data_IF_721853327475
#
_entry.id   IF_721853327475
#
_cell.length_a   1.000
_cell.length_b   1.000
_cell.length_c   1.000
_cell.angle_alpha   90.00
_cell.angle_beta   90.00
_cell.angle_gamma   90.00
#
_symmetry.space_group_name_H-M   'P 1'
#
loop_
_entity.id
_entity.type
_entity.pdbx_description
1 polymer ?
#
# COMPACT_ATOMS: atom_id res chain seq x y z
N UNK A 1 -25.10 -15.58 -84.81
CA UNK A 1 -25.34 -14.99 -83.72
C UNK A 1 -24.91 -16.15 -82.43
N UNK A 2 -23.68 -16.48 -81.87
CA UNK A 2 -23.33 -16.83 -81.30
C UNK A 2 -22.48 -16.53 -80.27
N UNK A 3 -22.91 -17.08 -78.75
CA UNK A 3 -22.28 -17.30 -77.47
C UNK A 3 -21.66 -16.32 -76.91
N UNK A 4 -22.18 -14.88 -76.50
CA UNK A 4 -21.79 -14.01 -75.34
C UNK A 4 -22.22 -14.40 -74.23
N UNK A 5 -22.43 -15.47 -73.53
CA UNK A 5 -23.09 -15.72 -72.13
C UNK A 5 -22.20 -16.87 -71.53
N UNK A 6 -21.10 -17.17 -72.61
CA UNK A 6 -20.19 -18.36 -71.99
C UNK A 6 -18.96 -17.47 -71.28
N UNK A 7 -18.56 -16.70 -71.91
CA UNK A 7 -17.68 -16.01 -71.19
C UNK A 7 -17.83 -14.85 -69.75
N UNK A 8 -18.95 -14.82 -69.86
CA UNK A 8 -18.90 -14.10 -68.58
C UNK A 8 -18.96 -14.86 -67.23
N UNK A 9 -19.73 -16.22 -67.69
CA UNK A 9 -19.41 -17.38 -66.67
C UNK A 9 -18.36 -17.92 -66.01
N UNK A 10 -17.22 -18.16 -67.21
CA UNK A 10 -16.04 -18.34 -66.88
C UNK A 10 -15.20 -17.18 -66.17
N UNK A 11 -15.16 -15.92 -66.32
CA UNK A 11 -14.48 -14.98 -65.71
C UNK A 11 -15.35 -14.51 -64.14
N UNK A 12 -16.23 -14.51 -63.64
CA UNK A 12 -17.23 -15.05 -62.45
C UNK A 12 -16.86 -15.77 -61.58
N UNK A 13 -16.37 -17.13 -62.29
CA UNK A 13 -15.68 -18.56 -61.16
C UNK A 13 -14.40 -18.08 -61.20
N UNK A 14 -13.61 -17.69 -62.38
CA UNK A 14 -12.30 -17.15 -61.99
C UNK A 14 -11.87 -16.68 -60.80
N UNK A 15 -13.05 -15.52 -60.96
CA UNK A 15 -12.78 -14.68 -59.96
C UNK A 15 -13.09 -15.15 -58.41
N UNK A 16 -13.91 -15.81 -58.43
CA UNK A 16 -14.19 -16.82 -56.76
C UNK A 16 -13.43 -17.56 -56.45
N UNK A 17 -12.94 -18.11 -57.54
CA UNK A 17 -11.72 -19.30 -57.48
C UNK A 17 -10.21 -18.74 -56.76
N UNK A 18 -10.10 -17.31 -57.17
CA UNK A 18 -9.03 -16.32 -56.46
C UNK A 18 -9.35 -15.92 -55.43
N UNK A 19 -10.39 -15.54 -55.30
CA UNK A 19 -10.72 -14.69 -53.79
C UNK A 19 -10.59 -16.20 -52.73
N UNK A 20 -11.25 -17.90 -53.01
CA UNK A 20 -11.09 -18.39 -52.07
C UNK A 20 -9.62 -18.84 -51.87
N UNK A 21 -8.74 -18.76 -53.17
CA UNK A 21 -7.69 -19.01 -52.69
C UNK A 21 -6.26 -18.23 -52.14
N UNK A 22 -7.07 -16.92 -52.20
CA UNK A 22 -6.21 -15.51 -51.20
C UNK A 22 -6.82 -15.78 -50.16
N UNK A 23 -7.72 -16.11 -49.79
CA UNK A 23 -8.08 -16.32 -48.35
C UNK A 23 -7.74 -16.99 -47.28
N UNK A 24 -7.53 -18.17 -48.57
CA UNK A 24 -7.14 -20.02 -47.67
C UNK A 24 -5.55 -19.46 -47.59
N UNK A 25 -4.96 -18.66 -48.48
CA UNK A 25 -3.27 -18.61 -48.19
C UNK A 25 -3.40 -17.58 -47.13
N UNK A 26 -4.16 -16.43 -46.52
CA UNK A 26 -3.98 -15.90 -45.43
C UNK A 26 -4.08 -16.37 -44.09
N UNK A 27 -5.23 -17.52 -44.16
CA UNK A 27 -5.45 -18.54 -42.87
C UNK A 27 -4.30 -19.32 -42.87
N UNK A 28 -3.74 -19.92 -43.52
CA UNK A 28 -2.55 -20.45 -43.66
C UNK A 28 -1.30 -19.90 -43.02
N UNK A 29 -1.06 -18.70 -42.80
CA UNK A 29 0.27 -17.60 -42.90
C UNK A 29 -0.55 -17.60 -41.44
N UNK A 30 -1.73 -17.24 -40.73
CA UNK A 30 -2.01 -16.75 -39.91
C UNK A 30 -1.87 -17.60 -38.55
N UNK A 31 -2.09 -19.14 -39.34
CA UNK A 31 -1.76 -20.58 -38.58
C UNK A 31 -0.86 -20.57 -38.54
N UNK A 32 0.24 -20.91 -39.79
CA UNK A 32 1.48 -20.80 -39.33
C UNK A 32 2.54 -19.51 -38.42
N UNK A 33 1.97 -18.61 -38.42
CA UNK A 33 2.30 -17.35 -37.54
C UNK A 33 2.23 -17.62 -35.92
N UNK A 34 1.40 -17.97 -36.02
CA UNK A 34 0.52 -18.50 -34.42
C UNK A 34 1.08 -19.86 -34.01
N UNK A 35 1.72 -20.82 -35.06
CA UNK A 35 2.26 -22.10 -34.59
C UNK A 35 3.74 -21.44 -34.14
N UNK A 36 4.22 -20.61 -35.01
CA UNK A 36 5.87 -20.16 -35.21
C UNK A 36 5.89 -19.71 -33.83
N UNK A 37 4.89 -18.85 -33.06
CA UNK A 37 4.95 -18.31 -31.75
C UNK A 37 4.82 -19.24 -30.30
N UNK A 38 4.38 -20.22 -31.04
CA UNK A 38 4.19 -21.66 -29.36
C UNK A 38 5.60 -22.26 -29.87
N UNK A 39 6.44 -22.20 -30.58
CA UNK A 39 8.03 -22.79 -31.00
C UNK A 39 8.81 -22.80 -30.91
N UNK A 40 8.53 -21.34 -30.87
CA UNK A 40 10.23 -19.99 -30.24
C UNK A 40 10.36 -19.83 -28.88
N UNK A 41 9.11 -21.06 -27.71
CA UNK A 41 9.39 -20.89 -26.68
C UNK A 41 10.27 -22.44 -25.82
N UNK A 42 10.99 -22.59 -26.41
CA UNK A 42 11.92 -23.57 -25.70
C UNK A 42 12.94 -23.64 -26.34
N UNK A 43 14.57 -23.42 -25.76
CA UNK A 43 14.63 -23.91 -24.29
C UNK A 43 16.58 -22.76 -24.69
N UNK A 44 16.49 -22.53 -22.92
CA UNK A 44 17.74 -22.96 -22.53
C UNK A 44 16.99 -23.05 -21.29
N UNK A 45 16.48 -24.18 -20.32
CA UNK A 45 16.50 -24.37 -19.11
C UNK A 45 18.36 -24.37 -18.27
N UNK A 46 18.46 -23.67 -17.43
CA UNK A 46 19.13 -24.43 -16.42
C UNK A 46 18.17 -24.54 -15.19
N UNK A 47 18.21 -25.60 -14.87
CA UNK A 47 17.40 -26.04 -13.87
C UNK A 47 17.35 -25.98 -12.74
N UNK A 48 16.07 -24.87 -12.49
CA UNK A 48 15.85 -24.46 -10.66
C UNK A 48 14.89 -26.05 -10.75
N UNK A 49 16.03 -26.54 -9.89
CA UNK A 49 15.40 -27.37 -8.70
C UNK A 49 14.10 -27.16 -8.17
N UNK A 50 12.88 -27.77 -8.06
CA UNK A 50 11.98 -27.38 -7.38
C UNK A 50 11.79 -28.89 -6.23
N UNK A 51 12.79 -27.82 -5.30
CA UNK A 51 12.81 -28.50 -3.54
C UNK A 51 11.30 -27.90 -3.32
N UNK A 52 9.98 -29.05 -3.05
CA UNK A 52 8.74 -29.28 -2.10
C UNK A 52 9.53 -28.60 -0.54
N UNK A 53 9.45 -27.95 -0.21
CA UNK A 53 9.67 -27.84 1.06
C UNK A 53 8.35 -27.16 2.29
N UNK A 54 7.71 -28.02 2.70
CA UNK A 54 6.90 -27.60 3.29
C UNK A 54 7.54 -27.03 4.37
N UNK A 55 7.21 -25.99 5.46
CA UNK A 55 7.75 -25.47 6.89
C UNK A 55 9.59 -24.53 6.34
N UNK A 56 8.80 -22.80 6.44
CA UNK A 56 9.52 -22.39 7.24
C UNK A 56 9.46 -20.67 6.56
N UNK A 57 8.70 -19.93 7.91
CA UNK A 57 8.79 -18.30 7.47
C UNK A 57 9.96 -18.07 7.13
N UNK A 58 10.44 -17.24 6.02
CA UNK A 58 11.83 -16.64 5.63
C UNK A 58 11.68 -15.79 7.08
N UNK A 59 13.37 -16.23 7.69
CA UNK A 59 13.64 -15.52 8.37
C UNK A 59 13.95 -13.69 7.94
N UNK A 60 13.33 -12.66 8.85
CA UNK A 60 13.64 -11.24 8.54
C UNK A 60 14.86 -11.21 8.85
N UNK A 61 16.01 -10.25 8.36
CA UNK A 61 17.15 -10.18 8.98
C UNK A 61 17.66 -9.53 10.50
N UNK A 62 17.52 -10.53 11.70
CA UNK A 62 18.21 -9.93 12.83
C UNK A 62 19.63 -9.59 12.72
N UNK A 63 19.92 -7.95 12.13
CA UNK A 63 21.09 -7.67 12.61
C UNK A 63 21.11 -6.10 12.58
N UNK A 64 21.78 -5.64 13.91
CA UNK A 64 21.93 -4.17 14.50
C UNK A 64 22.79 -4.05 13.46
N UNK A 65 22.28 -2.87 12.95
CA UNK A 65 22.45 -2.00 11.59
C UNK A 65 23.93 -0.72 11.92
N UNK A 66 24.49 -0.86 12.20
CA UNK A 66 24.99 0.35 12.25
C UNK A 66 25.21 1.53 11.27
N UNK A 67 24.59 3.17 11.75
CA UNK A 67 24.57 3.90 10.41
C UNK A 67 26.01 4.24 9.67
N UNK A 68 27.10 3.94 9.74
CA UNK A 68 28.44 4.02 8.72
C UNK A 68 28.43 3.07 7.92
N UNK A 69 27.53 1.46 7.88
CA UNK A 69 27.87 0.84 6.74
C UNK A 69 26.35 0.81 6.03
N UNK A 70 25.28 1.49 6.32
CA UNK A 70 23.91 1.12 5.69
C UNK A 70 23.71 2.23 4.46
N UNK A 71 23.72 1.18 3.45
CA UNK A 71 23.64 1.14 2.70
C UNK A 71 21.81 1.68 1.72
N UNK A 72 21.35 0.87 2.81
CA UNK A 72 19.59 1.33 2.67
C UNK A 72 18.73 1.98 3.68
N UNK A 73 17.92 2.61 2.93
CA UNK A 73 16.69 2.81 4.00
C UNK A 73 15.68 2.12 3.84
N UNK A 74 15.02 1.81 4.61
CA UNK A 74 13.53 0.89 5.05
C UNK A 74 12.45 1.67 5.21
N UNK A 75 11.88 2.20 4.04
CA UNK A 75 10.59 3.05 4.46
C UNK A 75 9.05 1.80 4.59
N UNK A 76 8.68 2.52 5.23
CA UNK A 76 7.24 1.80 5.77
C UNK A 76 6.25 2.77 5.47
N UNK A 77 5.08 1.68 5.51
CA UNK A 77 3.66 1.93 5.97
C UNK A 77 2.84 1.40 6.33
N UNK A 78 1.84 1.82 7.73
CA UNK A 78 1.09 1.21 8.02
C UNK A 78 -0.63 1.70 8.47
N UNK A 79 -1.42 1.41 7.91
CA UNK A 79 -2.45 1.73 8.74
C UNK A 79 -3.21 1.30 10.03
N UNK A 80 -2.65 2.17 11.19
CA UNK A 80 -3.18 1.62 12.32
C UNK A 80 -4.43 1.67 12.89
N UNK A 81 -5.54 2.03 12.66
CA UNK A 81 -7.19 1.78 12.89
C UNK A 81 -7.69 2.71 13.88
N UNK A 82 -8.48 3.41 13.52
CA UNK A 82 -8.38 4.63 14.96
C UNK A 82 -7.63 4.89 15.98
N UNK A 83 -6.18 5.46 15.81
CA UNK A 83 -5.06 5.46 16.74
C UNK A 83 -5.24 6.78 17.93
N UNK A 84 -5.75 6.43 19.52
CA UNK A 84 -6.08 7.45 19.69
C UNK A 84 -4.83 7.70 20.88
N UNK A 85 -4.24 6.62 20.90
CA UNK A 85 -3.05 6.58 22.07
C UNK A 85 -3.36 6.15 23.25
N UNK A 86 -4.54 6.31 23.84
CA UNK A 86 -5.06 5.65 25.25
C UNK A 86 -4.91 4.28 25.55
N UNK A 87 -5.17 3.12 24.28
CA UNK A 87 -5.60 1.97 24.67
C UNK A 87 -3.85 1.13 24.35
N UNK A 88 -3.56 1.39 26.18
CA UNK A 88 -2.25 0.75 26.25
C UNK A 88 -1.34 -0.62 25.52
N UNK A 89 -2.49 -1.24 25.39
CA UNK A 89 -2.48 -2.98 24.80
C UNK A 89 -2.05 -2.58 22.74
N UNK A 90 -3.02 -1.84 22.58
CA UNK A 90 -2.63 -1.32 21.20
C UNK A 90 -1.26 -1.03 21.09
N UNK A 91 -1.14 0.58 21.83
CA UNK A 91 0.64 0.76 21.78
C UNK A 91 1.70 0.10 21.99
N UNK A 92 1.28 -0.77 22.77
CA UNK A 92 2.53 -1.91 22.88
C UNK A 92 2.48 -2.58 21.95
N UNK A 93 1.87 -3.27 21.42
CA UNK A 93 1.59 -3.87 20.39
C UNK A 93 2.37 -3.14 18.92
N UNK A 94 1.55 -2.32 18.43
CA UNK A 94 2.24 -1.65 17.70
C UNK A 94 3.92 -1.18 17.21
N UNK A 95 3.92 -0.38 18.80
CA UNK A 95 5.48 0.03 18.77
C UNK A 95 6.52 -1.90 19.04
N UNK A 96 5.86 -2.56 19.32
CA UNK A 96 6.34 -4.09 18.93
C UNK A 96 6.72 -4.31 17.68
N UNK A 97 5.73 -3.97 16.73
CA UNK A 97 5.69 -4.69 15.25
C UNK A 97 7.04 -3.82 14.71
N UNK A 98 6.84 -2.28 14.94
CA UNK A 98 7.42 -1.41 14.38
C UNK A 98 9.12 -1.73 14.77
N UNK A 99 9.51 -2.27 16.00
CA UNK A 99 10.46 -2.40 16.08
C UNK A 99 10.98 -4.10 15.61
N UNK A 100 10.61 -4.80 15.69
CA UNK A 100 10.58 -6.05 14.62
C UNK A 100 10.32 -5.79 13.05
N UNK A 101 10.09 -5.25 12.64
CA UNK A 101 9.77 -4.93 11.00
C UNK A 101 10.87 -4.34 10.69
N UNK A 102 11.77 -3.55 11.42
CA UNK A 102 13.16 -3.08 11.22
C UNK A 102 13.31 -1.95 10.38
N UNK A 103 12.08 -1.14 10.03
CA UNK A 103 12.17 0.10 9.30
C UNK A 103 12.70 1.33 9.52
N UNK A 104 13.46 1.99 9.26
CA UNK A 104 14.05 3.12 9.26
C UNK A 104 13.12 4.29 9.63
N UNK A 105 11.84 4.69 8.84
CA UNK A 105 10.63 5.33 8.57
C UNK A 105 9.47 4.79 8.16
N UNK A 106 8.43 4.83 9.30
CA UNK A 106 7.15 4.83 8.76
C UNK A 106 6.02 5.48 9.01
N UNK A 107 5.42 5.69 7.78
CA UNK A 107 4.23 6.78 7.95
C UNK A 107 2.94 5.60 8.70
N UNK A 108 2.19 6.59 9.52
CA UNK A 108 0.84 5.96 10.65
C UNK A 108 -0.06 6.50 9.84
N UNK A 109 -1.37 6.06 9.18
CA UNK A 109 -2.50 6.45 8.59
C UNK A 109 -3.55 6.01 9.81
N UNK A 110 -4.61 7.08 9.91
CA UNK A 110 -6.00 6.37 10.90
C UNK A 110 -5.30 6.97 12.28
N UNK A 111 -4.60 7.95 12.51
CA UNK A 111 -4.66 9.19 13.60
C UNK A 111 -5.20 9.52 14.05
N UNK A 112 -6.07 9.17 15.31
CA UNK A 112 -7.47 10.11 15.79
C UNK A 112 -7.16 11.78 15.31
N UNK A 113 -7.88 12.40 14.81
CA UNK A 113 -8.06 13.86 14.69
C UNK A 113 -7.93 14.69 16.14
N UNK A 114 -7.13 15.90 16.23
CA UNK A 114 -6.89 16.16 17.67
C UNK A 114 -8.59 17.66 17.96
N UNK A 115 -9.00 16.96 19.21
CA UNK A 115 -9.97 17.19 19.43
C UNK A 115 -10.46 19.07 19.83
N UNK A 116 -9.64 19.50 20.88
CA UNK A 116 -9.61 20.79 21.28
C UNK A 116 -8.54 21.12 21.19
N UNK A 117 -7.18 20.62 21.07
CA UNK A 117 -5.85 21.57 20.90
C UNK A 117 -5.05 20.67 19.64
N UNK A 118 -4.62 21.20 18.37
CA UNK A 118 -4.09 20.68 17.34
C UNK A 118 -2.48 20.11 17.64
N UNK A 119 -1.88 20.63 18.92
CA UNK A 119 -0.62 20.23 19.46
C UNK A 119 -1.01 18.69 20.37
N UNK A 120 -2.03 18.11 20.26
CA UNK A 120 -2.69 16.59 21.12
C UNK A 120 -1.98 15.82 20.40
N UNK A 121 -0.61 15.48 20.49
CA UNK A 121 0.31 14.14 19.94
C UNK A 121 -0.07 13.22 20.82
N UNK A 122 -0.63 12.91 21.61
CA UNK A 122 -0.93 12.00 22.67
C UNK A 122 -0.40 10.76 21.67
N UNK A 123 -1.48 10.01 20.69
CA UNK A 123 -1.68 9.16 19.95
C UNK A 123 -0.06 8.73 19.86
N UNK A 124 0.90 9.77 18.96
CA UNK A 124 1.98 9.59 18.71
C UNK A 124 2.74 8.84 19.60
N UNK A 125 3.23 10.09 20.78
CA UNK A 125 3.79 10.30 22.25
C UNK A 125 3.30 8.65 22.76
N UNK A 126 2.27 8.33 23.00
CA UNK A 126 2.07 6.85 23.51
C UNK A 126 2.84 5.62 22.64
N UNK A 127 2.61 5.23 21.46
CA UNK A 127 3.75 4.79 20.79
C UNK A 127 5.20 4.80 20.92
N UNK A 128 5.35 6.35 20.74
CA UNK A 128 6.98 6.45 21.47
C UNK A 128 7.57 5.87 22.36
N UNK A 129 6.67 5.89 23.25
CA UNK A 129 7.01 5.62 25.15
C UNK A 129 7.13 3.98 25.01
N UNK A 130 6.46 3.40 24.39
CA UNK A 130 6.36 2.01 24.04
C UNK A 130 7.83 1.48 23.00
N UNK A 131 8.15 2.59 21.92
CA UNK A 131 9.11 2.33 21.27
C UNK A 131 10.50 2.12 21.81
N UNK A 132 10.68 3.48 22.89
CA UNK A 132 11.60 3.37 23.98
C UNK A 132 11.70 2.64 25.00
N UNK A 133 10.54 1.99 25.25
CA UNK A 133 10.53 1.15 26.59
C UNK A 133 11.08 -0.32 26.12
N UNK A 134 10.63 -1.00 24.56
CA UNK A 134 10.73 -2.21 24.22
C UNK A 134 12.14 -1.83 23.03
N UNK A 135 13.26 -1.23 22.60
CA UNK A 135 13.93 -0.93 21.93
C UNK A 135 14.87 -1.97 22.11
N UNK A 136 15.31 -2.04 23.75
CA UNK A 136 16.89 -2.87 23.94
C UNK A 136 15.86 -4.55 23.57
N UNK A 137 14.86 -4.92 23.52
CA UNK A 137 14.59 -6.28 22.86
C UNK A 137 14.52 -6.35 21.53
N UNK A 138 14.87 -5.60 20.46
CA UNK A 138 14.86 -5.62 18.82
C UNK A 138 15.72 -4.90 18.33
N UNK A 139 16.35 -3.65 19.04
CA UNK A 139 17.27 -2.49 18.15
C UNK A 139 17.63 -1.75 19.12
N UNK A 140 18.81 -1.83 20.22
CA UNK A 140 19.38 -1.47 21.34
C UNK A 140 19.59 0.10 20.99
N UNK A 141 20.33 0.07 19.15
CA UNK A 141 20.16 1.57 18.60
C UNK A 141 19.61 2.45 18.42
N UNK A 142 18.22 1.96 18.42
CA UNK A 142 17.38 2.97 17.43
C UNK A 142 17.11 4.22 18.65
N UNK A 143 17.13 4.87 17.89
CA UNK A 143 16.65 6.56 18.75
C UNK A 143 15.22 7.44 17.83
N UNK A 144 14.35 6.79 18.47
CA UNK A 144 13.28 6.90 17.47
C UNK A 144 12.56 8.40 17.77
N UNK A 145 11.78 8.99 16.85
CA UNK A 145 11.24 10.24 17.05
C UNK A 145 9.80 10.26 16.13
N UNK A 146 9.40 11.41 16.14
CA UNK A 146 8.36 11.22 14.78
C UNK A 146 7.92 12.88 14.79
N UNK A 147 7.35 13.17 13.54
CA UNK A 147 6.69 14.23 13.12
C UNK A 147 4.99 13.76 12.63
N UNK A 148 4.54 14.61 13.25
CA UNK A 148 3.13 14.63 12.90
C UNK A 148 2.02 15.82 11.86
N UNK A 149 1.10 15.99 11.52
CA UNK A 149 0.16 16.33 10.95
C UNK A 149 -0.53 16.97 11.51
N UNK A 150 -1.20 18.28 10.60
CA UNK A 150 -2.00 18.69 11.70
C UNK A 150 -3.48 17.80 11.16
N UNK A 151 -5.03 18.35 11.82
CA UNK A 151 -5.82 17.78 10.90
C UNK A 151 -5.83 18.28 9.56
N UNK A 152 -6.22 16.52 9.29
CA UNK A 152 -6.29 16.69 7.49
C UNK A 152 -7.56 16.45 7.00
N UNK A 153 -8.38 17.00 6.55
CA UNK A 153 -10.14 16.81 6.08
C UNK A 153 -10.36 18.02 4.90
N UNK A 154 -10.79 18.23 4.31
CA UNK A 154 -11.63 18.90 3.09
C UNK A 154 -12.95 19.35 3.93
N UNK A 155 -13.05 20.46 3.28
CA UNK A 155 -14.72 21.01 3.41
C UNK A 155 -15.69 19.84 2.98
N UNK A 156 -16.33 20.05 3.80
CA UNK A 156 -17.60 18.75 3.76
C UNK A 156 -17.09 17.42 4.45
N UNK A 157 -15.64 17.32 4.49
CA UNK A 157 -15.48 15.38 5.17
C UNK A 157 -14.86 16.06 6.59
N UNK A 158 -15.23 17.25 7.48
CA UNK A 158 -15.03 17.07 8.75
C UNK A 158 -15.09 15.76 9.81
N UNK A 159 -16.23 15.17 9.52
CA UNK A 159 -16.06 14.29 10.37
C UNK A 159 -15.80 12.60 10.11
N UNK A 160 -14.64 13.14 9.00
CA UNK A 160 -13.69 11.80 8.87
C UNK A 160 -12.15 12.05 8.93
N UNK A 161 -12.40 13.62 9.89
CA UNK A 161 -10.73 14.14 10.16
C UNK A 161 -9.93 13.00 11.11
N UNK A 162 -8.68 12.71 9.74
CA UNK A 162 -7.18 11.80 10.38
C UNK A 162 -6.08 12.93 10.91
N UNK A 163 -5.15 12.46 11.30
CA UNK A 163 -4.13 12.86 10.79
C UNK A 163 -3.08 11.76 10.68
N UNK A 164 -1.45 12.14 10.29
CA UNK A 164 -0.63 11.46 9.71
C UNK A 164 0.38 11.34 9.91
N UNK A 165 1.24 10.61 10.91
CA UNK A 165 2.60 10.40 11.81
C UNK A 165 3.53 9.93 11.04
N UNK A 166 4.45 10.56 11.06
CA UNK A 166 5.91 9.52 10.52
C UNK A 166 6.77 9.35 11.65
N UNK A 167 7.19 8.00 12.37
CA UNK A 167 7.92 7.87 12.96
C UNK A 167 9.47 7.32 12.55
N UNK A 168 10.50 7.69 12.96
CA UNK A 168 11.84 7.77 12.45
C UNK A 168 12.73 7.70 12.98
N UNK A 169 13.75 6.43 12.80
CA UNK A 169 15.22 6.40 13.93
C UNK A 169 16.05 7.78 13.54
N UNK A 170 16.06 8.29 14.16
CA UNK A 170 17.02 9.81 14.56
C UNK A 170 18.19 9.84 14.66
N UNK A 171 18.57 8.57 14.76
CA UNK A 171 20.19 8.02 14.53
C UNK A 171 20.62 7.74 13.31
N UNK A 172 19.76 7.94 12.30
CA UNK A 172 19.91 7.57 10.90
C UNK A 172 19.57 8.57 9.92
N UNK A 173 18.15 8.90 10.30
CA UNK A 173 17.82 10.13 9.41
C UNK A 173 17.08 11.45 10.10
N UNK A 174 17.32 12.34 9.68
CA UNK A 174 16.36 13.89 9.93
C UNK A 174 15.35 13.90 9.39
N UNK A 175 14.43 14.91 9.80
CA UNK A 175 13.07 15.71 8.92
C UNK A 175 13.59 16.91 8.90
N UNK A 176 13.40 17.33 7.24
CA UNK A 176 13.60 18.42 6.71
C UNK A 176 13.00 19.52 6.63
N UNK A 177 12.13 19.23 5.53
CA UNK A 177 10.91 19.92 5.03
C UNK A 177 9.50 19.22 5.71
N UNK A 178 8.71 19.83 5.24
CA UNK A 178 6.86 19.29 5.93
C UNK A 178 6.13 19.72 4.37
N UNK A 179 5.75 19.16 3.85
CA UNK A 179 5.27 19.61 2.75
C UNK A 179 3.37 19.32 2.73
N UNK A 180 2.47 19.97 2.37
CA UNK A 180 0.99 19.42 2.83
C UNK A 180 0.61 20.33 1.59
N UNK A 181 -0.30 19.38 1.18
CA UNK A 181 -0.97 19.35 -0.32
C UNK A 181 -2.52 19.77 -0.31
N UNK A 182 -2.03 21.24 -0.01
CA UNK A 182 -2.81 22.51 0.34
C UNK A 182 -2.52 23.60 -0.68
N UNK A 183 -3.67 24.22 -1.26
CA UNK A 183 -3.41 25.95 -1.44
C UNK A 183 -2.86 26.78 -0.13
N UNK A 184 -2.10 27.77 -0.72
CA UNK A 184 -1.57 29.57 0.01
C UNK A 184 -2.85 29.98 0.73
N UNK A 185 -4.13 29.77 0.77
CA UNK A 185 -5.58 29.89 0.98
C UNK A 185 -6.11 29.22 1.71
N UNK A 186 -5.10 27.87 2.65
CA UNK A 186 -6.55 26.52 3.07
C UNK A 186 -7.30 26.23 2.43
N UNK A 187 -7.98 26.64 1.62
CA UNK A 187 -8.83 26.25 0.76
C UNK A 187 -8.58 24.69 -0.24
N UNK A 188 -9.14 24.09 -0.36
CA UNK A 188 -9.05 22.70 -1.11
C UNK A 188 -8.41 22.50 -2.20
N UNK A 189 -7.80 22.09 -3.03
CA UNK A 189 -7.37 21.84 -4.18
C UNK A 189 -8.55 20.58 -4.82
N UNK A 190 -9.26 21.51 -5.33
CA UNK A 190 -10.47 20.96 -6.33
C UNK A 190 -9.70 20.72 -7.65
N UNK A 191 -9.91 19.38 -8.17
CA UNK A 191 -9.30 18.23 -9.01
C UNK A 191 -10.49 18.27 -9.82
N UNK A 192 -10.37 18.05 -11.31
CA UNK A 192 -11.27 17.44 -12.50
C UNK A 192 -11.54 16.23 -11.78
N UNK A 193 -12.91 15.43 -11.97
CA UNK A 193 -13.36 14.08 -11.73
C UNK A 193 -13.07 13.28 -13.10
N UNK A 194 -12.25 12.51 -13.44
CA UNK A 194 -12.10 11.55 -14.16
C UNK A 194 -12.85 10.33 -13.63
N UNK A 195 -13.27 9.95 -13.02
CA UNK A 195 -14.69 8.74 -12.81
C UNK A 195 -15.81 9.64 -11.98
N UNK A 196 -16.57 9.82 -13.24
CA UNK A 196 -17.49 10.84 -12.65
C UNK A 196 -18.66 9.58 -12.77
N UNK A 197 -20.05 10.14 -11.46
CA UNK A 197 -21.00 9.36 -11.40
C UNK A 197 -22.04 9.91 -12.39
N UNK A 198 -23.13 9.08 -13.02
CA UNK A 198 -23.96 9.63 -14.55
C UNK A 198 -24.51 10.94 -14.00
N UNK A 199 -24.54 11.75 -12.84
CA UNK A 199 -25.12 12.56 -12.95
C UNK A 199 -24.05 14.19 -12.16
N UNK A 200 -22.74 14.16 -12.11
CA UNK A 200 -22.01 14.48 -11.55
C UNK A 200 -21.06 15.06 -11.95
N UNK A 201 -20.58 16.98 -12.10
CA UNK A 201 -20.11 17.60 -12.73
C UNK A 201 -19.32 18.30 -11.94
N UNK A 202 -19.43 18.33 -10.43
CA UNK A 202 -18.55 18.95 -9.19
C UNK A 202 -16.77 18.48 -9.37
N UNK A 203 -16.27 19.08 -9.48
CA UNK A 203 -14.53 18.75 -8.80
C UNK A 203 -14.80 18.00 -7.69
N UNK A 204 -13.61 16.68 -7.88
CA UNK A 204 -13.25 16.50 -6.01
C UNK A 204 -12.63 17.51 -4.90
N UNK A 205 -12.40 16.80 -3.83
CA UNK A 205 -11.46 17.26 -2.80
C UNK A 205 -11.12 15.93 -2.19
N UNK A 206 -9.70 15.64 -2.05
CA UNK A 206 -9.25 14.61 -1.20
C UNK A 206 -10.39 14.39 0.25
N UNK A 207 -10.72 13.95 0.66
CA UNK A 207 -11.51 13.43 1.89
C UNK A 207 -10.52 13.86 2.87
N UNK A 208 -9.27 13.37 2.92
CA UNK A 208 -7.95 13.40 3.62
C UNK A 208 -7.21 14.05 2.67
N UNK A 209 -6.36 15.34 2.61
CA UNK A 209 -5.17 15.61 1.73
C UNK A 209 -3.84 14.97 2.14
N UNK A 210 -3.02 14.60 1.45
CA UNK A 210 -1.60 13.76 1.29
C UNK A 210 -1.40 14.57 1.67
N UNK A 211 -0.06 13.71 2.66
CA UNK A 211 0.84 14.76 3.52
C UNK A 211 2.23 13.94 3.44
N UNK A 212 3.44 15.05 3.24
CA UNK A 212 3.84 14.81 2.63
C UNK A 212 5.49 15.22 3.72
N UNK A 213 6.42 14.65 3.46
CA UNK A 213 7.91 15.15 4.44
C UNK A 213 8.92 14.79 4.10
N UNK A 214 10.33 15.68 3.54
CA UNK A 214 11.66 15.18 3.72
C UNK A 214 12.11 14.92 4.69
N UNK A 215 12.72 13.60 4.09
CA UNK A 215 13.96 13.30 4.96
C UNK A 215 15.51 13.24 4.65
N UNK A 216 16.79 13.45 5.08
CA UNK A 216 17.75 13.02 4.75
C UNK A 216 18.45 12.35 5.98
N UNK A 217 19.81 11.71 5.39
CA UNK A 217 20.36 10.99 6.27
C UNK A 217 21.65 12.16 6.79
N UNK A 218 21.92 11.32 8.15
CA UNK A 218 22.58 12.52 9.16
C UNK A 218 23.76 13.07 8.26
N UNK A 219 24.57 12.60 7.14
CA UNK A 219 26.04 12.72 6.72
C UNK A 219 25.32 13.95 5.65
N UNK A 220 23.93 14.09 5.72
CA UNK A 220 23.66 15.05 4.10
C UNK A 220 23.85 14.62 3.04
N UNK A 221 24.23 13.44 2.34
CA UNK A 221 24.14 12.45 1.36
C UNK A 221 23.17 12.13 0.93
N UNK A 222 22.11 12.04 1.24
CA UNK A 222 20.84 11.23 0.99
C UNK A 222 19.81 12.32 1.68
N UNK A 223 18.65 12.51 0.62
CA UNK A 223 17.26 12.43 1.23
C UNK A 223 16.57 12.09 0.08
N UNK A 224 14.91 12.19 0.24
CA UNK A 224 14.24 11.33 -0.43
C UNK A 224 12.54 12.10 0.82
N UNK A 225 11.49 12.20 -0.20
CA UNK A 225 10.73 12.60 0.39
C UNK A 225 9.47 11.45 0.11
N UNK A 226 8.62 11.33 1.68
CA UNK A 226 7.45 10.35 1.38
C UNK A 226 6.16 11.23 1.79
N UNK A 227 5.62 10.62 0.67
CA UNK A 227 4.09 11.28 0.84
C UNK A 227 3.19 10.16 1.00
N UNK A 228 2.42 10.40 1.93
CA UNK A 228 1.45 9.57 2.72
C UNK A 228 0.21 9.70 2.85
N UNK A 229 -0.50 8.81 2.21
CA UNK A 229 -2.32 9.07 2.16
C UNK A 229 -3.10 8.00 3.01
N UNK A 230 -4.08 8.36 3.11
CA UNK A 230 -5.67 7.06 3.78
C UNK A 230 -6.55 7.92 2.85
N UNK A 231 -6.57 7.10 1.30
CA UNK A 231 -7.80 7.51 0.77
C UNK A 231 -9.56 7.44 1.44
N UNK A 232 -10.23 7.56 0.62
CA UNK A 232 -11.82 7.56 0.91
C UNK A 232 -12.02 6.05 1.14
N UNK A 233 -12.77 6.00 2.19
CA UNK A 233 -13.00 4.41 2.39
C UNK A 233 -13.89 3.79 1.59
N UNK A 234 -14.37 3.11 1.32
CA UNK A 234 -15.08 2.42 -0.11
C UNK A 234 -16.21 2.33 0.89
N UNK A 235 -17.15 3.02 -0.22
CA UNK A 235 -18.50 3.63 0.13
C UNK A 235 -19.34 2.61 0.82
N UNK A 236 -20.00 3.34 1.55
CA UNK A 236 -20.92 2.38 2.83
C UNK A 236 -21.94 1.79 2.10
N UNK A 237 -22.95 2.71 1.09
CA UNK A 237 -23.88 2.41 0.59
C UNK A 237 -24.63 0.89 -0.04
N UNK A 238 -24.62 -0.51 0.38
CA UNK A 238 -25.29 -1.02 -1.01
C UNK A 238 -26.35 -0.59 -1.84
N UNK A 239 -26.28 1.32 -2.76
CA UNK A 239 -27.08 1.14 -3.77
C UNK A 239 -26.88 -0.08 -4.57
N UNK A 240 -28.17 -0.59 -4.50
CA UNK A 240 -28.66 -1.74 -6.05
C UNK A 240 -27.89 -0.93 -6.79
N UNK A 241 -27.24 -2.00 -7.66
CA UNK A 241 -26.53 -1.85 -8.65
C UNK A 241 -26.82 -1.05 -9.75
N UNK A 242 -26.28 0.19 -9.17
CA UNK A 242 -26.12 0.97 -10.18
C UNK A 242 -25.28 0.64 -11.41
N UNK A 243 -25.26 0.36 -12.61
CA UNK A 243 -24.15 0.27 -13.41
C UNK A 243 -23.34 1.48 -13.85
N UNK A 244 -23.12 2.33 -13.18
CA UNK A 244 -22.85 3.67 -13.08
C UNK A 244 -21.68 4.59 -12.16
N UNK A 245 -21.41 3.55 -11.29
CA UNK A 245 -19.78 4.01 -10.67
C UNK A 245 -18.80 3.76 -11.95
N UNK A 246 -18.95 3.58 -12.80
CA UNK A 246 -18.13 3.32 -13.81
C UNK A 246 -17.86 4.25 -14.98
N UNK A 247 -16.65 4.92 -14.62
CA UNK A 247 -16.20 5.89 -15.82
C UNK A 247 -16.29 6.34 -16.93
N UNK A 248 -17.69 7.51 -16.25
CA UNK A 248 -18.10 7.69 -17.64
C UNK A 248 -16.97 9.06 -17.54
N UNK A 249 -16.45 8.98 -18.13
CA UNK A 249 -15.28 10.01 -18.92
C UNK A 249 -13.76 9.72 -19.70
N UNK A 250 -13.39 8.35 -19.17
CA UNK A 250 -11.96 8.30 -20.13
C UNK A 250 -12.44 6.88 -20.43
N UNK A 251 -12.79 6.16 -21.58
CA UNK A 251 -12.71 4.98 -22.28
C UNK A 251 -11.35 4.18 -22.30
N UNK A 252 -10.30 4.91 -21.77
CA UNK A 252 -8.87 4.20 -22.03
C UNK A 252 -8.25 3.83 -20.64
N UNK A 253 -9.05 4.14 -19.28
CA UNK A 253 -8.85 3.70 -17.94
C UNK A 253 -9.98 2.56 -17.75
N UNK A 254 -9.30 1.60 -17.72
CA UNK A 254 -10.33 0.06 -17.53
C UNK A 254 -10.22 -0.23 -16.11
N UNK A 255 -11.54 0.26 -15.43
CA UNK A 255 -11.97 -0.52 -14.43
C UNK A 255 -12.52 -1.41 -14.48
N UNK A 256 -11.51 -2.64 -13.61
CA UNK A 256 -12.38 -3.99 -13.89
C UNK A 256 -13.24 -4.42 -12.76
N UNK A 257 -13.97 -4.28 -11.76
CA UNK A 257 -14.41 -4.21 -10.79
C UNK A 257 -14.84 -2.80 -10.68
N UNK A 258 -16.25 -3.25 -9.96
CA UNK A 258 -17.15 -2.09 -8.89
C UNK A 258 -16.81 -1.04 -7.55
N UNK A 259 -16.37 0.19 -7.85
CA UNK A 259 -15.25 0.85 -6.38
C UNK A 259 -15.91 2.21 -6.59
N UNK A 260 -15.96 2.75 -5.44
CA UNK A 260 -16.17 4.38 -5.54
C UNK A 260 -15.50 5.24 -6.04
N UNK A 261 -16.64 6.04 -6.83
CA UNK A 261 -15.86 6.96 -7.71
C UNK A 261 -14.75 8.02 -7.25
N UNK A 262 -15.15 8.64 -5.81
CA UNK A 262 -14.52 9.18 -4.54
C UNK A 262 -12.81 8.70 -4.75
N UNK A 263 -12.81 7.01 -4.12
CA UNK A 263 -11.63 6.57 -4.19
C UNK A 263 -11.09 6.29 -5.37
N UNK A 264 -11.39 6.14 -6.59
CA UNK A 264 -11.12 6.49 -7.84
C UNK A 264 -10.37 7.40 -8.14
N UNK A 265 -10.93 8.66 -8.36
CA UNK A 265 -10.19 9.89 -8.64
C UNK A 265 -8.98 10.46 -7.55
N UNK A 266 -9.16 10.07 -6.29
CA UNK A 266 -8.02 10.28 -4.94
C UNK A 266 -7.28 9.29 -5.57
N UNK A 267 -7.11 8.40 -5.79
CA UNK A 267 -5.95 7.74 -6.75
C UNK A 267 -5.46 7.89 -7.89
N UNK A 268 -6.27 8.42 -8.99
CA UNK A 268 -5.68 9.36 -10.14
C UNK A 268 -5.39 10.71 -9.93
N UNK A 269 -5.50 10.86 -9.00
CA UNK A 269 -5.29 12.43 -8.87
C UNK A 269 -3.70 12.36 -7.84
N UNK A 270 -3.53 11.28 -7.64
CA UNK A 270 -2.01 11.12 -7.07
C UNK A 270 -0.69 11.41 -7.81
N UNK A 271 -1.10 11.21 -8.69
CA UNK A 271 0.34 11.74 -9.45
C UNK A 271 0.22 13.39 -9.99
N UNK A 272 -0.53 14.01 -9.88
CA UNK A 272 -0.91 15.68 -9.82
C UNK A 272 -0.04 15.83 -8.32
N UNK A 273 -0.36 15.00 -7.38
CA UNK A 273 -0.19 15.56 -6.26
C UNK A 273 1.25 15.48 -6.05
N UNK A 274 2.18 13.79 -6.70
CA UNK A 274 3.46 13.97 -6.61
C UNK A 274 4.06 15.20 -7.55
N UNK A 275 3.46 15.53 -8.63
CA UNK A 275 4.32 16.27 -9.82
C UNK A 275 4.36 18.02 -8.77
N UNK A 276 3.40 18.09 -7.51
CA UNK A 276 3.24 19.36 -6.88
C UNK A 276 3.74 19.46 -5.80
N UNK A 277 4.42 17.93 -5.00
CA UNK A 277 5.51 17.75 -4.17
C UNK A 277 7.48 18.05 -4.72
N UNK A 278 6.97 17.24 -5.83
CA UNK A 278 8.31 17.05 -6.71
C UNK A 278 8.94 19.08 -7.42
N UNK A 279 7.58 19.79 -7.47
CA UNK A 279 7.88 21.07 -7.70
C UNK A 279 8.51 21.87 -6.70
N UNK A 280 8.20 21.49 -5.30
CA UNK A 280 8.76 22.50 -4.01
C UNK A 280 9.28 21.18 -3.41
N UNK A 281 9.73 19.98 -3.35
CA UNK A 281 11.52 19.58 -2.70
C UNK A 281 12.24 19.87 -3.63
N UNK A 282 12.00 20.21 -5.08
CA UNK A 282 13.25 21.00 -5.95
C UNK A 282 14.08 20.05 -6.69
N UNK A 283 15.70 19.99 -5.98
CA UNK A 283 16.32 19.02 -6.93
C UNK A 283 16.49 17.25 -5.84
N UNK A 284 15.72 17.26 -5.31
CA UNK A 284 15.07 16.02 -4.60
C UNK A 284 14.50 15.61 -5.29
N UNK A 285 14.86 14.12 -6.01
CA UNK A 285 14.02 13.14 -7.36
C UNK A 285 13.65 11.88 -6.85
N UNK A 286 13.82 11.43 -5.25
CA UNK A 286 13.30 10.49 -4.91
C UNK A 286 12.18 10.77 -4.03
N UNK A 287 10.92 10.39 -4.46
CA UNK A 287 9.86 10.51 -4.10
C UNK A 287 9.14 9.41 -4.13
N UNK A 288 8.26 9.25 -2.92
CA UNK A 288 7.71 7.59 -2.32
C UNK A 288 6.23 8.14 -1.98
N UNK A 289 5.58 7.54 -2.67
CA UNK A 289 4.03 7.37 -2.25
C UNK A 289 3.51 6.47 -1.26
N UNK A 290 3.34 6.29 -0.17
CA UNK A 290 2.66 5.08 0.73
C UNK A 290 1.11 5.43 1.15
N UNK A 291 0.02 4.26 1.30
CA UNK A 291 -0.59 4.58 1.78
C UNK A 291 -1.90 3.34 1.86
N UNK A 292 -2.75 3.58 2.62
CA UNK A 292 -4.06 2.69 2.65
C UNK A 292 -4.90 2.99 1.25
N UNK A 293 -5.30 3.17 -0.18
CA UNK A 293 -5.77 3.23 -0.58
C UNK A 293 -7.09 2.75 -1.35
N UNK A 294 -7.77 2.10 -0.42
CA UNK A 294 -9.03 1.47 -0.75
C UNK A 294 -9.36 0.80 -1.90
N UNK A 295 -8.37 0.96 -2.64
CA UNK A 295 -8.16 0.45 -4.27
C UNK A 295 -8.46 -1.22 -4.49
N UNK A 296 -9.61 -1.57 -4.68
CA UNK A 296 -9.63 -3.42 -4.80
C UNK A 296 -8.51 -3.71 -6.05
N UNK A 297 -8.37 -4.68 -5.65
CA UNK A 297 -7.60 -6.06 -6.48
C UNK A 297 -7.97 -5.64 -7.99
N UNK A 298 -7.38 -5.29 -8.85
CA UNK A 298 -7.91 -5.28 -10.34
C UNK A 298 -8.50 -4.45 -10.80
N UNK A 299 -8.13 -3.17 -10.03
CA UNK A 299 -8.53 -1.73 -10.39
C UNK A 299 -7.10 -0.84 -10.23
N UNK A 300 -6.18 -1.42 -10.26
CA UNK A 300 -4.92 -0.66 -9.69
C UNK A 300 -4.53 0.25 -11.15
N UNK A 301 -4.34 -0.57 -11.90
CA UNK A 301 -3.74 -0.07 -13.49
C UNK A 301 -4.71 1.30 -14.21
N UNK A 302 -5.79 1.20 -13.78
CA UNK A 302 -6.67 1.83 -14.10
C UNK A 302 -7.38 3.23 -12.77
N UNK A 303 -6.60 3.17 -12.13
CA UNK A 303 -6.97 4.02 -10.69
C UNK A 303 -5.67 4.93 -10.55
N UNK A 304 -4.78 4.12 -10.50
CA UNK A 304 -3.10 4.75 -11.04
C UNK A 304 -2.33 5.00 -11.97
N UNK A 305 -3.28 5.47 -13.42
CA UNK A 305 -2.75 5.17 -14.42
C UNK A 305 -2.16 6.84 -14.78
N UNK A 306 -2.26 7.94 -13.66
CA UNK A 306 -1.85 9.06 -13.81
C UNK A 306 -0.32 9.27 -13.37
N UNK A 307 -0.04 8.09 -12.00
CA UNK A 307 1.82 7.71 -11.38
C UNK A 307 2.33 7.26 -12.68
N UNK A 308 1.60 5.72 -13.34
CA UNK A 308 2.13 5.03 -14.29
C UNK A 308 2.63 5.88 -15.53
N UNK A 309 1.75 6.89 -15.55
CA UNK A 309 1.95 7.90 -16.91
C UNK A 309 3.57 8.57 -17.07
N UNK A 310 3.53 8.74 -15.35
CA UNK A 310 5.09 9.46 -14.92
C UNK A 310 6.19 8.44 -14.49
N UNK A 311 5.80 7.41 -15.17
CA UNK A 311 6.83 6.17 -14.93
C UNK A 311 6.94 5.92 -13.22
N UNK A 312 5.81 6.17 -12.62
CA UNK A 312 5.72 5.18 -11.29
C UNK A 312 6.09 4.18 -10.99
N UNK A 313 6.78 3.39 -10.17
CA UNK A 313 6.94 2.04 -9.94
C UNK A 313 5.84 1.82 -8.91
N UNK A 314 4.84 0.80 -8.86
CA UNK A 314 4.37 0.19 -7.64
C UNK A 314 4.93 -1.36 -7.49
N UNK A 315 5.22 -1.47 -6.19
CA UNK A 315 5.98 -2.13 -5.07
C UNK A 315 5.28 -2.84 -4.40
N UNK A 316 3.48 -3.20 -4.63
CA UNK A 316 2.74 -3.70 -4.08
C UNK A 316 1.77 -4.01 -5.13
N UNK A 317 2.12 -4.59 -6.40
CA UNK A 317 1.12 -4.79 -7.48
C UNK A 317 0.37 -5.93 -7.05
N UNK A 318 -1.26 -5.80 -7.82
CA UNK A 318 -2.51 -6.49 -7.62
C UNK A 318 -1.94 -8.13 -7.61
N UNK A 319 -1.23 -8.48 -8.42
CA UNK A 319 -0.77 -9.56 -8.96
C UNK A 319 -0.09 -10.55 -8.27
N UNK A 320 0.78 -10.22 -7.09
CA UNK A 320 1.29 -10.72 -5.61
C UNK A 320 0.41 -11.13 -4.88
N UNK A 321 -0.24 -12.04 -4.80
CA UNK A 321 -1.35 -12.21 -3.47
C UNK A 321 -0.39 -11.78 -2.02
N UNK A 322 0.52 -12.01 -1.97
CA UNK A 322 1.21 -11.69 -0.44
C UNK A 322 0.90 -10.39 -0.27
N UNK A 323 1.08 -9.49 -1.19
CA UNK A 323 0.40 -7.65 -0.80
C UNK A 323 -0.93 -7.78 -0.16
N UNK A 324 -1.44 -8.64 0.03
CA UNK A 324 -2.86 -8.66 0.56
C UNK A 324 -3.01 -8.02 1.92
N UNK A 325 -4.08 -7.17 2.32
CA UNK A 325 -3.76 -6.77 3.71
C UNK A 325 -4.51 -8.01 4.41
N UNK A 326 -4.70 -7.70 5.82
CA UNK A 326 -5.28 -8.39 6.54
C UNK A 326 -6.83 -8.20 6.95
N UNK A 327 -7.28 -7.63 6.05
CA UNK A 327 -8.46 -7.01 6.36
C UNK A 327 -9.74 -8.14 6.14
N UNK A 328 -9.42 -9.12 5.95
CA UNK A 328 -10.14 -10.77 5.51
C UNK A 328 -11.38 -10.41 6.85
N UNK A 329 -12.34 -10.69 6.62
CA UNK A 329 -13.10 -10.96 7.84
C UNK A 329 -12.70 -12.52 8.34
N UNK A 330 -12.17 -13.35 7.55
CA UNK A 330 -11.70 -14.69 8.00
C UNK A 330 -10.64 -15.17 8.68
N UNK A 331 -10.59 -15.70 9.21
CA UNK A 331 -9.09 -15.82 9.64
C UNK A 331 -8.01 -16.62 9.20
N UNK A 332 -7.07 -16.18 9.29
CA UNK A 332 -5.61 -16.37 8.40
C UNK A 332 -6.06 -16.50 6.83
N UNK A 333 -6.49 -15.36 6.55
CA UNK A 333 -7.36 -15.19 5.32
C UNK A 333 -7.00 -13.31 5.28
N UNK A 334 -6.53 -13.12 3.92
CA UNK A 334 -6.22 -11.45 3.60
C UNK A 334 -6.91 -11.35 2.52
N UNK A 335 -7.25 -9.70 2.45
CA UNK A 335 -8.16 -8.89 1.57
C UNK A 335 -7.64 -7.81 0.66
N UNK A 336 -7.83 -8.11 -0.40
CA UNK A 336 -7.94 -7.00 -1.82
C UNK A 336 -5.93 -6.48 -1.42
N UNK A 337 -5.71 -5.27 -2.23
CA UNK A 337 -4.21 -4.87 -2.32
C UNK A 337 -4.34 -3.49 -1.61
N UNK A 338 -5.01 -3.05 -0.39
CA UNK A 338 -5.38 -1.53 -0.47
C UNK A 338 -3.84 -0.91 -0.10
N UNK A 339 -3.07 -1.81 0.92
CA UNK A 339 -1.92 -0.87 1.15
C UNK A 339 -0.64 -0.82 -0.40
N UNK A 340 -0.54 0.49 -0.81
CA UNK A 340 0.68 0.27 -1.66
C UNK A 340 1.80 1.18 -1.63
N UNK A 341 3.03 1.09 -1.89
CA UNK A 341 3.65 1.74 -1.81
C UNK A 341 4.37 1.76 -3.58
N UNK A 342 4.48 3.24 -4.15
CA UNK A 342 5.04 3.73 -5.43
C UNK A 342 6.17 4.61 -5.03
N UNK A 343 6.85 4.38 -5.76
CA UNK A 343 8.44 5.15 -5.99
C UNK A 343 8.76 5.64 -7.64
N UNK A 344 9.25 6.85 -7.16
CA UNK A 344 9.86 7.50 -8.35
C UNK A 344 10.75 6.34 -9.03
N UNK A 345 11.33 6.63 -10.26
CA UNK A 345 11.96 6.19 -11.21
C UNK A 345 13.17 6.31 -11.14
N UNK A 346 13.84 7.22 -10.14
CA UNK A 346 15.35 7.70 -9.74
C UNK A 346 15.93 6.41 -8.70
N UNK A 347 14.74 6.03 -7.65
CA UNK A 347 14.58 5.38 -6.73
C UNK A 347 14.88 3.50 -6.88
N UNK A 348 15.88 3.37 -6.54
CA UNK A 348 16.33 1.61 -6.72
C UNK A 348 15.89 0.70 -5.50
N UNK A 349 14.55 0.07 -5.77
CA UNK A 349 14.17 -0.73 -4.37
C UNK A 349 15.04 -1.82 -4.60
N UNK A 350 15.49 -2.39 -3.42
CA UNK A 350 16.34 -3.74 -3.56
C UNK A 350 15.52 -4.89 -2.95
N UNK A 351 13.89 -4.65 -2.13
CA UNK A 351 13.74 -5.69 -1.45
C UNK A 351 12.18 -5.12 -1.15
N UNK A 352 11.23 -5.45 -1.01
CA UNK A 352 9.71 -5.26 -0.60
C UNK A 352 9.48 -6.38 0.81
N UNK A 353 8.60 -6.22 1.32
CA UNK A 353 8.05 -7.36 2.20
C UNK A 353 7.22 -6.51 2.70
N UNK A 354 6.28 -7.54 3.61
CA UNK A 354 4.72 -7.32 4.28
C UNK A 354 4.80 -8.36 5.53
N UNK A 355 4.75 -7.04 6.64
CA UNK A 355 4.95 -7.70 8.32
C UNK A 355 3.70 -8.76 8.39
N UNK A 356 3.41 -9.73 8.85
CA UNK A 356 2.59 -10.98 8.92
C UNK A 356 1.67 -10.69 10.11
N UNK A 357 0.78 -9.73 10.41
CA UNK A 357 0.18 -9.48 11.59
C UNK A 357 -0.78 -10.65 12.42
N UNK A 358 -1.27 -11.62 11.46
CA UNK A 358 -1.76 -12.67 11.83
C UNK A 358 -0.17 -13.49 13.22
N UNK A 359 0.91 -13.49 12.65
CA UNK A 359 1.84 -14.48 13.45
C UNK A 359 1.99 -13.56 14.73
N UNK A 360 1.88 -11.87 14.59
CA UNK A 360 1.96 -11.44 15.96
C UNK A 360 0.90 -11.96 16.65
N UNK A 361 -0.12 -12.21 16.75
CA UNK A 361 -1.56 -12.10 17.77
C UNK A 361 -1.75 -14.09 17.69
N UNK A 362 -1.17 -14.37 17.34
CA UNK A 362 -0.53 -15.86 17.09
C UNK A 362 0.11 -16.53 17.81
N UNK A 363 1.50 -16.02 17.97
CA UNK A 363 2.50 -17.04 18.85
C UNK A 363 2.95 -15.59 20.17
N UNK A 364 3.22 -16.35 20.98
CA UNK A 364 4.31 -15.81 22.46
C UNK A 364 5.73 -15.31 21.89
N UNK A 365 5.71 -14.79 20.57
CA UNK A 365 7.07 -14.40 20.42
C UNK A 365 7.42 -12.56 20.40
N UNK A 366 6.02 -12.43 20.23
CA UNK A 366 6.08 -10.69 19.90
C UNK A 366 5.90 -10.24 21.10
N UNK A 367 4.46 -10.71 21.23
CA UNK A 367 3.21 -10.55 22.52
C UNK A 367 3.98 -11.73 23.56
N UNK A 368 3.99 -11.20 24.90
CA UNK A 368 4.44 -12.12 25.94
C UNK A 368 2.96 -12.12 27.05
N UNK A 369 2.89 -13.51 27.46
CA UNK A 369 2.06 -13.91 28.61
C UNK A 369 1.61 -12.85 29.60
N UNK A 370 2.35 -11.69 29.34
CA UNK A 370 1.64 -10.70 30.46
C UNK A 370 1.15 -10.00 29.42
N UNK A 371 1.40 -9.55 28.26
CA UNK A 371 -0.10 -8.94 26.98
C UNK A 371 -1.12 -9.29 27.31
N UNK A 372 -0.89 -10.63 27.00
CA UNK A 372 -1.73 -11.78 26.52
C UNK A 372 -2.61 -11.86 28.23
N UNK A 373 -2.35 -11.82 28.96
CA UNK A 373 -3.11 -12.02 30.16
C UNK A 373 -3.77 -10.51 30.50
N UNK A 374 -3.54 -9.40 30.39
CA UNK A 374 -3.85 -7.96 30.26
C UNK A 374 -4.95 -8.07 29.33
N UNK A 375 -4.84 -8.72 27.69
CA UNK A 375 -5.82 -8.98 26.64
C UNK A 375 -7.26 -9.17 26.98
N UNK A 376 -6.79 -9.92 27.90
CA UNK A 376 -7.43 -11.13 28.33
C UNK A 376 -8.50 -10.51 29.25
N UNK A 377 -7.83 -10.10 30.42
CA UNK A 377 -8.89 -9.33 31.67
C UNK A 377 -9.57 -7.99 30.61
N UNK A 378 -8.93 -7.16 29.83
CA UNK A 378 -9.81 -6.57 29.25
C UNK A 378 -11.05 -6.71 28.14
N UNK A 379 -10.79 -7.51 27.51
CA UNK A 379 -11.92 -7.67 26.25
C UNK A 379 -12.64 -9.25 26.87
N UNK A 380 -12.10 -9.79 27.91
CA UNK A 380 -13.19 -11.59 28.17
C UNK A 380 -13.16 -11.05 29.68
N UNK A 381 -13.90 -10.53 29.80
CA UNK A 381 -14.57 -10.18 31.76
C UNK A 381 -14.70 -11.33 32.19
N UNK A 382 -16.00 -12.12 31.97
CA UNK A 382 -16.53 -13.54 31.85
C UNK A 382 -14.92 -14.59 32.45
N UNK A 383 -14.08 -14.44 32.22
CA UNK A 383 -13.47 -15.51 32.13
C UNK A 383 -12.87 -15.31 33.80
N UNK A 384 -12.79 -16.65 34.84
CA UNK A 384 -11.58 -16.30 35.67
C UNK A 384 -10.18 -16.25 35.74
N UNK A 385 -9.62 -15.95 36.54
CA UNK A 385 -8.37 -16.16 36.58
C UNK A 385 -7.58 -17.13 36.08
N UNK A 386 -7.97 -18.50 36.90
CA UNK A 386 -7.55 -19.75 36.49
C UNK A 386 -7.54 -20.41 35.08
N UNK A 387 -8.86 -19.65 34.41
CA UNK A 387 -8.93 -19.57 32.88
C UNK A 387 -8.42 -19.03 32.05
N UNK A 388 -7.96 -18.08 32.51
CA UNK A 388 -7.24 -16.58 31.34
C UNK A 388 -6.14 -17.14 31.53
N UNK A 389 -5.44 -18.01 32.46
CA UNK A 389 -3.62 -18.61 33.08
C UNK A 389 -3.49 -19.58 32.07
N UNK A 390 -4.51 -20.82 32.27
CA UNK A 390 -4.70 -21.68 31.67
C UNK A 390 -4.89 -21.30 29.89
N UNK A 391 -5.36 -20.44 29.36
CA UNK A 391 -5.80 -19.79 27.83
C UNK A 391 -4.41 -19.24 27.77
N UNK A 392 -3.49 -18.90 28.32
CA UNK A 392 -1.81 -17.96 28.09
C UNK A 392 -0.95 -18.64 28.15
N UNK A 393 -1.14 -19.99 28.90
CA UNK A 393 -0.13 -21.15 28.73
C UNK A 393 -0.13 -21.39 28.01
N UNK A 394 -1.22 -22.11 27.17
CA UNK A 394 -1.47 -23.13 25.83
C UNK A 394 -2.13 -21.93 24.57
N UNK A 395 -1.45 -20.46 24.96
CA UNK A 395 -2.31 -20.31 23.67
C UNK A 395 -1.92 -19.96 22.30
N UNK A 396 -0.65 -20.99 21.53
CA UNK A 396 -0.78 -20.91 20.77
C UNK A 396 -1.14 -22.31 19.91
N UNK A 397 -1.62 -23.43 20.70
CA UNK A 397 -2.82 -24.40 20.71
C UNK A 397 -4.16 -23.73 20.58
N UNK A 398 -4.60 -23.43 21.71
CA UNK A 398 -6.01 -22.16 21.99
C UNK A 398 -6.20 -21.34 20.27
N UNK A 399 -5.07 -20.84 20.16
CA UNK A 399 -5.43 -19.82 19.38
C UNK A 399 -5.60 -20.29 17.89
N UNK A 400 -4.86 -21.69 17.69
CA UNK A 400 -5.45 -22.17 16.57
C UNK A 400 -6.45 -22.81 16.07
N UNK A 401 -6.96 -23.20 17.63
CA UNK A 401 -8.70 -24.33 17.27
C UNK A 401 -9.80 -23.21 17.96
N UNK A 402 -9.59 -22.07 18.34
CA UNK A 402 -10.37 -21.24 18.81
C UNK A 402 -10.14 -19.65 18.04
N UNK A 403 -10.52 -18.96 17.27
CA UNK A 403 -9.55 -18.01 16.44
C UNK A 403 -10.45 -16.62 17.31
N UNK A 404 -11.75 -16.52 18.05
CA UNK A 404 -11.82 -15.38 18.81
C UNK A 404 -10.88 -14.37 19.48
N UNK A 405 -10.14 -14.65 20.13
CA UNK A 405 -9.09 -14.20 20.57
C UNK A 405 -7.98 -13.46 19.92
N UNK A 406 -7.64 -14.27 18.65
CA UNK A 406 -6.55 -14.14 17.63
C UNK A 406 -7.32 -13.03 16.59
N UNK A 407 -8.81 -13.20 16.28
CA UNK A 407 -9.75 -11.83 15.37
C UNK A 407 -9.42 -10.73 16.49
N UNK A 408 -9.96 -10.70 17.74
CA UNK A 408 -9.88 -10.12 18.92
C UNK A 408 -8.45 -9.29 18.85
N UNK A 409 -7.79 -9.89 19.15
CA UNK A 409 -6.16 -9.07 19.38
C UNK A 409 -5.81 -8.67 17.99
N UNK A 410 -5.80 -9.17 16.68
CA UNK A 410 -5.87 -8.58 15.74
C UNK A 410 -6.44 -7.30 15.31
N UNK A 411 -7.91 -7.18 15.45
CA UNK A 411 -8.66 -5.58 15.54
C UNK A 411 -8.29 -4.73 16.57
N UNK A 412 -7.67 -5.55 17.81
CA UNK A 412 -7.27 -4.21 18.43
C UNK A 412 -5.71 -3.64 18.14
N UNK A 413 -4.97 -4.10 17.30
CA UNK A 413 -3.80 -3.47 17.00
C UNK A 413 -4.16 -2.98 15.73
N UNK A 414 -4.19 -3.64 14.57
CA UNK A 414 -4.83 -3.03 13.08
C UNK A 414 -5.49 -4.20 12.51
N UNK A 415 -6.22 -3.91 11.24
CA UNK A 415 -6.70 -4.56 10.46
C UNK A 415 -6.40 -4.78 9.02
N UNK A 416 -4.99 -3.61 9.27
CA UNK A 416 -3.87 -3.34 8.05
C UNK A 416 -2.59 -4.19 8.17
N UNK A 417 -1.67 -4.48 7.96
CA UNK A 417 -0.54 -5.00 7.58
C UNK A 417 0.02 -3.85 7.52
N UNK A 418 1.07 -4.25 8.35
CA UNK A 418 2.81 -3.00 7.51
C UNK A 418 3.47 -3.74 6.66
N UNK A 419 3.35 -2.35 5.48
CA UNK A 419 4.09 -3.00 4.44
C UNK A 419 5.33 -1.85 4.44
N UNK A 420 6.55 -2.31 3.76
CA UNK A 420 7.89 -1.80 3.30
C UNK A 420 8.56 -2.31 2.20
N UNK A 421 9.37 -1.30 1.93
CA UNK A 421 10.23 -1.32 1.08
C UNK A 421 11.86 -0.51 1.45
N UNK A 422 12.83 -2.14 0.94
CA UNK A 422 14.22 -1.35 1.32
C UNK A 422 15.00 -0.40 0.22
N UNK A 423 14.99 0.74 -0.17
CA UNK A 423 15.74 1.40 -1.08
C UNK A 423 17.22 2.18 -0.79
N UNK A 424 17.80 1.77 -1.84
CA UNK A 424 19.11 2.08 -1.91
C UNK A 424 19.21 3.27 -1.64
N UNK A 425 20.35 3.76 -0.82
CA UNK A 425 21.01 4.88 -0.70
C UNK A 425 21.95 5.45 -2.20
N UNK A 426 21.86 6.21 -2.95
CA UNK A 426 22.21 6.55 -3.75
C UNK A 426 23.79 7.66 -3.61
N UNK A 427 24.95 7.06 -2.88
CA UNK A 427 26.11 7.97 -2.73
C UNK A 427 26.42 9.07 -3.71
N UNK A 428 25.61 8.86 -4.76
CA UNK A 428 26.06 10.31 -5.96
C UNK A 428 25.04 11.08 -6.11
N UNK A 429 23.89 11.15 -4.84
CA UNK A 429 23.01 12.35 -5.11
C UNK A 429 23.30 13.87 -4.49
N UNK A 430 23.08 14.45 -5.49
CA UNK A 430 23.35 15.71 -5.06
C UNK A 430 22.45 16.63 -4.52
N UNK A 431 22.90 16.66 -3.21
CA UNK A 431 22.03 17.72 -2.46
C UNK A 431 22.49 19.06 -2.18
N UNK A 432 21.99 19.67 -3.15
CA UNK A 432 22.67 21.11 -2.96
C UNK A 432 22.07 22.09 -1.67
N UNK A 433 24.05 22.52 -1.21
CA UNK A 433 23.49 23.14 0.24
C UNK A 433 22.89 24.64 -0.10
N UNK A 434 22.02 25.04 -0.16
CA UNK A 434 21.16 26.29 -0.39
C UNK A 434 21.17 26.76 1.41
#
# INVERSE_FOLDING_TARGET
MKNNKSRKWVITISLTLLIILIASAVIGVVFYLKNKKKNDTSVNNDSYIIQNNNNSLKEQPNSTRSFLNQKTICVGHWNVLNQGGINQLKNEALAKVILKSNVDVIALTEINSAKNNEHDDLPMRAILKELNLHKNQFDQTANWNYVLSKNLFSKGNESQTERIGFFYKANIIKPVQEYIYKNNDNKDILFEQYFKNWNDNTKITYSRPPYAYEFQTLDNKFNFTIVASHLDSPGANEHKTSKHDHTYGNKNLKINIKQGSKELNEAYQLGNVMDYIDRLDGNNDDLIFVGDTNIKTKNELGAFASLYKRNYLSNFKDDNENNKTTLAKTYLKYAQHYDKIFTSPSIKVLNTYKYDLWSVSLTNTLLDKNWKLAFLKTYFRSLSNQQMQNIVDNWDEIAKSNDVYIKKATSIISDHTLVAVNIKIDENDIIDEN
#
